data_IF_722315772054
#
_entry.id   IF_722315772054
#
_cell.length_a   1.000
_cell.length_b   1.000
_cell.length_c   1.000
_cell.angle_alpha   90.00
_cell.angle_beta   90.00
_cell.angle_gamma   90.00
#
_symmetry.space_group_name_H-M   'P 1'
#
loop_
_entity.id
_entity.type
_entity.pdbx_description
1 polymer ?
#
# COMPACT_ATOMS: atom_id res chain seq x y z
N UNK A 1 -8.37 6.09 24.82
CA UNK A 1 -6.98 6.13 23.99
C UNK A 1 -7.43 6.78 22.88
N UNK A 2 -6.98 7.87 22.55
CA UNK A 2 -7.04 8.61 21.08
C UNK A 2 -5.93 8.38 20.33
N UNK A 3 -6.55 7.22 19.29
CA UNK A 3 -6.08 6.82 18.17
C UNK A 3 -5.52 7.98 17.29
N UNK A 4 -3.88 7.83 16.99
CA UNK A 4 -3.48 8.53 16.10
C UNK A 4 -4.36 8.41 14.54
N UNK A 5 -5.03 9.59 14.36
CA UNK A 5 -5.13 9.61 12.47
C UNK A 5 -3.94 9.39 11.71
N UNK A 6 -4.96 8.18 11.03
CA UNK A 6 -4.20 7.57 10.00
C UNK A 6 -4.20 7.45 8.37
N UNK A 7 -3.54 8.37 7.27
CA UNK A 7 -4.06 8.43 6.32
C UNK A 7 -3.51 7.61 5.14
N UNK A 8 -4.51 7.08 3.71
CA UNK A 8 -3.01 6.10 3.31
C UNK A 8 -3.12 6.97 1.81
N UNK A 9 -1.90 7.43 1.88
CA UNK A 9 -1.65 8.39 -0.02
C UNK A 9 -1.41 7.13 -1.06
N UNK A 10 -1.90 7.21 -1.71
CA UNK A 10 -1.27 6.35 -3.12
C UNK A 10 -0.32 6.94 -4.39
N UNK A 11 0.87 6.90 -4.21
CA UNK A 11 1.94 7.19 -4.94
C UNK A 11 1.77 6.76 -6.30
N UNK A 12 1.95 7.34 -7.10
CA UNK A 12 2.27 7.33 -8.86
C UNK A 12 3.54 6.52 -9.39
N UNK A 13 4.47 6.07 -8.14
CA UNK A 13 5.74 5.53 -8.54
C UNK A 13 5.40 4.02 -8.86
N UNK A 14 5.96 3.38 -9.91
CA UNK A 14 5.93 2.22 -10.47
C UNK A 14 5.85 1.01 -9.23
N UNK A 15 5.57 0.03 -8.82
CA UNK A 15 5.35 -1.42 -7.63
C UNK A 15 6.95 -1.83 -7.64
N UNK A 16 7.42 -1.82 -8.94
CA UNK A 16 8.89 -2.36 -8.85
C UNK A 16 9.80 -1.92 -7.94
N UNK A 17 9.98 -0.54 -7.62
CA UNK A 17 10.49 0.14 -6.79
C UNK A 17 10.12 0.54 -5.38
N UNK A 18 9.22 -0.37 -5.20
CA UNK A 18 8.59 -0.90 -3.86
C UNK A 18 8.25 -2.37 -3.23
N UNK A 19 8.99 -3.01 -4.18
CA UNK A 19 9.27 -4.57 -4.46
C UNK A 19 11.20 -4.68 -3.86
N UNK A 20 11.80 -3.72 -4.65
CA UNK A 20 13.24 -3.91 -4.37
C UNK A 20 13.85 -3.31 -3.22
N UNK A 21 12.93 -2.55 -2.28
CA UNK A 21 13.01 -2.20 -1.74
C UNK A 21 11.96 -1.13 -0.78
N UNK A 22 12.44 0.02 0.01
CA UNK A 22 11.59 0.95 0.50
C UNK A 22 12.22 2.42 -0.39
N UNK A 23 11.17 3.02 -1.15
CA UNK A 23 11.33 4.08 -1.90
C UNK A 23 12.41 5.02 -0.96
N UNK A 24 13.06 5.81 -1.56
CA UNK A 24 13.55 7.06 -0.90
C UNK A 24 12.56 8.23 -0.20
N UNK A 25 13.17 8.85 0.76
CA UNK A 25 11.97 9.66 1.77
C UNK A 25 11.83 10.60 0.87
N UNK A 26 12.20 11.73 0.04
CA UNK A 26 11.66 12.62 -0.79
C UNK A 26 10.88 12.32 -2.06
N UNK A 27 11.68 11.18 -2.78
CA UNK A 27 10.62 10.69 -3.95
C UNK A 27 9.44 10.59 -3.70
N UNK A 28 8.67 10.23 -2.14
CA UNK A 28 7.44 9.51 -1.68
C UNK A 28 6.91 10.62 -1.15
N UNK A 29 7.79 11.59 -0.64
CA UNK A 29 6.93 12.46 0.55
C UNK A 29 6.03 13.05 -0.22
N UNK A 30 4.50 13.21 0.32
CA UNK A 30 3.19 13.66 -0.10
C UNK A 30 3.69 15.37 -0.09
N UNK A 31 3.35 16.03 -0.93
CA UNK A 31 3.91 17.68 -0.72
C UNK A 31 2.86 18.45 0.36
N UNK A 32 1.57 17.80 0.93
CA UNK A 32 1.20 18.21 1.76
C UNK A 32 0.51 17.22 2.54
N UNK A 33 0.14 17.72 4.01
CA UNK A 33 -0.51 16.58 4.92
C UNK A 33 -2.14 15.82 4.37
N UNK A 34 -2.11 14.97 4.13
CA UNK A 34 -3.78 14.61 3.72
C UNK A 34 -4.67 14.92 4.71
N UNK A 35 -4.51 15.28 6.31
CA UNK A 35 -5.38 15.29 7.37
C UNK A 35 -5.24 16.90 8.12
N UNK A 36 -3.83 17.74 7.83
CA UNK A 36 -3.85 19.20 8.48
C UNK A 36 -3.65 19.81 6.57
N UNK A 37 -3.23 19.48 5.74
CA UNK A 37 -2.88 20.25 4.74
C UNK A 37 -1.40 20.96 5.11
N UNK A 38 -1.03 20.79 6.28
CA UNK A 38 0.61 21.79 6.19
C UNK A 38 1.40 20.82 5.20
N UNK A 39 2.31 22.02 4.73
CA UNK A 39 3.69 21.72 3.91
C UNK A 39 4.14 20.84 4.20
N UNK A 40 4.12 19.40 3.51
CA UNK A 40 5.09 18.16 3.27
C UNK A 40 6.66 18.76 3.62
N UNK A 41 6.85 19.39 2.61
CA UNK A 41 8.41 20.46 2.20
C UNK A 41 8.42 20.85 1.29
N UNK A 42 8.48 22.30 1.79
CA UNK A 42 9.14 23.26 0.78
C UNK A 42 10.46 23.44 1.08
N UNK A 43 10.84 23.67 -0.47
CA UNK A 43 12.66 24.49 -0.74
C UNK A 43 12.21 25.78 0.25
N UNK A 44 13.30 25.81 1.27
CA UNK A 44 13.66 26.92 2.08
C UNK A 44 12.69 26.49 3.11
N UNK A 45 11.73 26.00 3.45
CA UNK A 45 10.66 25.87 4.65
C UNK A 45 10.47 24.59 5.25
N UNK A 46 9.70 24.77 6.28
CA UNK A 46 9.41 23.50 7.47
C UNK A 46 8.99 22.82 7.02
N UNK A 47 10.19 21.87 7.21
CA UNK A 47 9.21 20.58 6.76
C UNK A 47 8.67 19.70 7.80
N UNK A 48 7.07 19.71 7.13
CA UNK A 48 6.32 19.05 8.12
C UNK A 48 6.01 17.89 8.46
N UNK A 49 5.94 16.95 6.93
CA UNK A 49 5.66 15.60 7.01
C UNK A 49 7.26 14.75 7.05
N UNK A 50 7.94 14.23 8.26
CA UNK A 50 9.31 13.46 8.23
C UNK A 50 9.24 12.09 8.35
N UNK A 51 9.84 11.18 7.48
CA UNK A 51 10.22 9.95 7.57
C UNK A 51 10.29 9.32 8.79
N UNK A 52 8.88 8.14 8.97
CA UNK A 52 8.89 7.61 10.17
C UNK A 52 8.59 6.33 10.11
N UNK A 53 9.48 5.95 9.16
CA UNK A 53 10.33 4.20 8.91
C UNK A 53 9.39 3.78 7.93
N UNK A 54 9.21 2.60 8.14
CA UNK A 54 8.65 1.44 6.70
C UNK A 54 7.34 0.64 7.66
N UNK A 55 6.74 -0.12 6.96
CA UNK A 55 6.24 -1.14 6.82
C UNK A 55 5.88 -2.04 6.02
N UNK A 56 6.34 -3.27 6.21
CA UNK A 56 6.15 -4.69 5.40
C UNK A 56 4.90 -4.80 5.47
N UNK A 57 4.43 -5.09 4.21
CA UNK A 57 3.17 -5.76 3.98
C UNK A 57 3.28 -6.58 2.60
N UNK A 58 2.36 -7.73 3.00
CA UNK A 58 1.74 -8.79 2.11
C UNK A 58 1.08 -7.97 0.75
N UNK A 59 1.59 -8.91 -0.45
CA UNK A 59 0.68 -8.54 -1.51
C UNK A 59 0.43 -9.73 -2.67
N UNK A 60 -0.78 -9.87 -2.75
CA UNK A 60 -1.48 -11.63 -3.28
C UNK A 60 -1.82 -11.16 -4.34
N UNK A 61 -1.56 -12.07 -5.38
CA UNK A 61 -2.08 -11.87 -7.08
C UNK A 61 -1.65 -11.41 -8.06
N UNK A 62 -1.72 -11.46 -8.84
CA UNK A 62 -1.43 -10.45 -10.25
C UNK A 62 -1.13 -8.87 -9.80
N UNK A 63 -0.34 -8.36 -10.26
CA UNK A 63 0.02 -6.84 -10.09
C UNK A 63 -0.53 -6.03 -11.62
N UNK A 64 -0.68 -6.97 -12.85
CA UNK A 64 -1.18 -6.23 -13.84
C UNK A 64 -2.39 -7.45 -14.11
N UNK A 65 -3.41 -6.94 -15.31
CA UNK A 65 -4.11 -8.20 -16.28
C UNK A 65 -3.37 -9.02 -17.09
N UNK A 66 -3.93 -10.28 -16.22
CA UNK A 66 -3.00 -11.25 -17.10
C UNK A 66 -2.00 -12.08 -16.35
N UNK A 67 -1.14 -11.31 -15.68
CA UNK A 67 -0.10 -11.56 -14.71
C UNK A 67 -0.25 -13.05 -13.99
N UNK A 68 0.39 -13.94 -13.39
CA UNK A 68 0.62 -14.94 -12.79
C UNK A 68 0.35 -14.22 -11.32
N UNK A 69 -0.51 -15.07 -10.76
CA UNK A 69 -0.79 -15.03 -9.11
C UNK A 69 0.39 -14.99 -8.24
N UNK A 70 1.02 -14.32 -7.55
CA UNK A 70 1.98 -14.28 -7.19
C UNK A 70 2.32 -13.71 -5.34
N UNK A 71 2.75 -14.22 -4.76
CA UNK A 71 2.53 -13.46 -3.12
C UNK A 71 4.21 -12.86 -3.31
N UNK A 72 4.00 -11.25 -3.07
CA UNK A 72 4.95 -10.44 -2.61
C UNK A 72 5.25 -9.71 -1.17
N UNK A 73 6.10 -9.36 -1.01
CA UNK A 73 6.52 -8.51 0.60
C UNK A 73 6.66 -7.05 -0.22
N UNK A 74 6.10 -5.78 0.44
CA UNK A 74 6.38 -4.62 -0.31
C UNK A 74 6.60 -3.47 0.90
N UNK A 75 7.66 -2.79 0.96
CA UNK A 75 7.96 -1.34 1.91
C UNK A 75 7.25 -0.09 1.73
N UNK A 76 6.38 -0.18 2.44
CA UNK A 76 5.26 1.19 2.30
C UNK A 76 5.81 2.17 3.36
N UNK A 77 6.01 3.11 2.82
CA UNK A 77 7.10 4.52 3.81
C UNK A 77 5.67 4.97 4.52
N UNK A 78 6.62 5.54 5.82
CA UNK A 78 6.02 6.33 7.00
C UNK A 78 6.24 7.54 7.29
N UNK A 79 5.52 8.72 6.83
CA UNK A 79 5.62 9.91 7.42
C UNK A 79 5.03 10.46 8.54
N UNK A 80 5.22 11.35 9.91
CA UNK A 80 4.52 11.88 10.53
C UNK A 80 4.57 13.46 10.69
N UNK A 81 3.44 13.56 10.56
CA UNK A 81 2.72 15.42 10.75
C UNK A 81 3.45 15.44 11.85
N UNK A 82 4.62 16.80 12.13
CA UNK A 82 4.98 17.96 12.75
C UNK A 82 4.16 18.70 13.49
N UNK A 83 2.88 19.02 12.58
CA UNK A 83 1.51 19.83 13.18
C UNK A 83 1.02 19.42 13.46
N UNK A 84 -0.20 18.02 12.88
CA UNK A 84 -0.77 17.51 12.97
C UNK A 84 -0.83 16.45 13.93
N UNK A 85 0.90 15.77 14.36
CA UNK A 85 0.86 14.24 14.54
C UNK A 85 0.12 12.94 13.44
N UNK A 86 -0.21 13.02 12.96
CA UNK A 86 -1.07 12.23 12.13
C UNK A 86 0.54 11.75 11.38
N UNK A 87 -0.03 10.47 11.06
CA UNK A 87 1.07 9.27 10.31
C UNK A 87 0.25 9.02 9.32
N UNK A 88 0.93 9.13 8.41
CA UNK A 88 0.32 8.83 6.26
C UNK A 88 1.76 8.14 6.15
N UNK A 89 0.56 7.09 5.64
CA UNK A 89 1.55 5.80 5.18
C UNK A 89 1.15 6.05 3.17
N UNK A 90 2.39 6.41 2.84
CA UNK A 90 2.48 6.23 1.29
C UNK A 90 2.79 4.38 0.45
N UNK A 91 1.78 4.14 0.14
CA UNK A 91 2.04 2.79 -0.52
C UNK A 91 1.55 3.16 -2.13
N UNK A 92 1.89 1.85 -3.25
CA UNK A 92 1.60 1.92 -4.47
C UNK A 92 0.31 1.85 -4.87
N UNK A 93 -0.21 2.02 -5.55
CA UNK A 93 -1.70 2.60 -6.21
C UNK A 93 -2.45 1.26 -5.94
N UNK A 94 -1.60 -0.02 -6.21
CA UNK A 94 -2.36 -1.09 -6.40
C UNK A 94 -2.32 -1.65 -4.97
N UNK A 95 -2.01 -1.17 -3.65
CA UNK A 95 -2.72 -1.52 -2.38
C UNK A 95 -3.64 -1.25 -2.03
N UNK A 96 -4.34 -1.83 -2.17
CA UNK A 96 -5.89 -1.54 -1.39
C UNK A 96 -5.84 -1.83 0.16
N UNK A 97 -6.45 -0.47 0.79
CA UNK A 97 -6.47 -0.62 2.44
C UNK A 97 -7.31 -1.56 2.83
N UNK A 98 -6.60 -2.19 3.80
CA UNK A 98 -7.94 -3.35 4.72
C UNK A 98 -7.26 -4.41 3.64
N UNK A 99 -6.78 -5.05 2.95
CA UNK A 99 -6.88 -6.12 1.89
C UNK A 99 -5.16 -6.37 1.54
N UNK A 100 -5.10 -7.59 1.70
CA UNK A 100 -3.61 -8.26 1.54
C UNK A 100 -3.65 -8.73 -0.07
N UNK A 101 -4.49 -8.11 -0.86
CA UNK A 101 -5.01 -8.82 -2.49
C UNK A 101 -4.63 -7.67 -3.20
N UNK A 102 -3.86 -7.50 -4.59
CA UNK A 102 -3.52 -6.28 -4.96
C UNK A 102 -5.10 -6.19 -5.62
N UNK A 103 -5.24 -4.39 -6.30
CA UNK A 103 -6.72 -4.08 -7.06
C UNK A 103 -6.73 -4.96 -8.33
N UNK A 104 -5.75 -4.98 -9.32
CA UNK A 104 -6.12 -6.33 -10.10
C UNK A 104 -6.46 -7.62 -9.84
N UNK A 105 -5.64 -8.12 -9.14
CA UNK A 105 -5.99 -9.18 -8.40
C UNK A 105 -7.49 -9.27 -8.01
N UNK A 106 -8.26 -8.31 -7.23
CA UNK A 106 -9.43 -8.41 -7.25
C UNK A 106 -10.23 -8.20 -8.06
N UNK A 107 -10.00 -7.01 -9.25
CA UNK A 107 -10.38 -6.93 -10.69
C UNK A 107 -10.91 -8.50 -11.08
N UNK A 108 -9.52 -9.10 -11.70
CA UNK A 108 -9.43 -10.10 -12.08
C UNK A 108 -10.66 -11.31 -11.14
N UNK A 109 -10.09 -11.16 -9.85
CA UNK A 109 -11.17 -12.59 -9.58
C UNK A 109 -13.23 -12.01 -9.54
N UNK A 110 -13.26 -10.98 -9.27
CA UNK A 110 -14.87 -10.55 -9.58
C UNK A 110 -15.32 -10.65 -11.43
N UNK A 111 -13.87 -10.45 -12.54
CA UNK A 111 -14.02 -10.84 -13.75
C UNK A 111 -14.48 -11.83 -13.99
N UNK A 112 -13.54 -13.48 -13.43
CA UNK A 112 -13.79 -14.66 -13.48
C UNK A 112 -14.95 -15.16 -13.35
N UNK A 113 -15.39 -14.86 -11.79
CA UNK A 113 -16.90 -15.04 -11.39
C UNK A 113 -18.13 -14.49 -12.45
N UNK A 114 -18.18 -13.47 -12.09
CA UNK A 114 -19.23 -12.81 -12.78
C UNK A 114 -19.44 -12.68 -14.38
N UNK A 115 -17.95 -12.70 -15.34
CA UNK A 115 -18.38 -12.34 -16.46
C UNK A 115 -18.13 -13.89 -17.10
N UNK A 116 -17.11 -14.43 -16.65
CA UNK A 116 -16.64 -15.72 -16.92
C UNK A 116 -17.38 -16.84 -16.81
N UNK A 117 -17.86 -16.88 -15.33
CA UNK A 117 -19.00 -17.88 -15.03
C UNK A 117 -17.99 -18.87 -14.43
N UNK A 118 -16.57 -18.55 -13.72
CA UNK A 118 -16.05 -19.38 -12.88
C UNK A 118 -16.54 -19.85 -11.82
N UNK A 119 -16.09 -21.55 -11.22
CA UNK A 119 -16.84 -21.41 -9.85
C UNK A 119 -15.77 -21.30 -8.73
N UNK A 120 -16.23 -21.20 -7.96
CA UNK A 120 -15.26 -19.94 -6.50
C UNK A 120 -13.91 -21.21 -6.89
N UNK A 121 -13.85 -22.33 -6.74
CA UNK A 121 -12.95 -22.82 -6.59
C UNK A 121 -11.76 -22.72 -7.68
N UNK A 122 -12.00 -22.36 -8.83
CA UNK A 122 -11.33 -21.81 -10.09
C UNK A 122 -10.69 -20.49 -9.91
N UNK A 123 -11.61 -19.72 -9.69
CA UNK A 123 -11.03 -18.38 -9.13
C UNK A 123 -10.25 -18.30 -7.81
N UNK A 124 -10.43 -19.37 -6.77
CA UNK A 124 -9.43 -19.30 -5.56
C UNK A 124 -8.24 -19.59 -6.23
N UNK A 125 -7.81 -20.74 -7.03
CA UNK A 125 -7.01 -21.10 -7.39
C UNK A 125 -6.23 -20.23 -8.68
N UNK A 126 -7.02 -19.41 -8.98
CA UNK A 126 -6.15 -18.06 -10.27
C UNK A 126 -5.82 -17.19 -9.71
N UNK A 127 -6.07 -17.02 -8.13
CA UNK A 127 -6.25 -15.44 -7.45
C UNK A 127 -4.72 -16.17 -6.23
N UNK A 128 -5.16 -17.70 -5.58
CA UNK A 128 -4.14 -17.99 -4.95
C UNK A 128 -2.61 -18.32 -5.35
N UNK A 129 -1.66 -17.13 -5.08
CA UNK A 129 -0.61 -17.59 -5.85
C UNK A 129 0.67 -18.73 -5.35
N UNK A 130 1.45 -18.59 -5.53
CA UNK A 130 3.11 -19.96 -5.47
C UNK A 130 3.32 -18.47 -4.67
N UNK A 131 3.80 -18.76 -3.28
CA UNK A 131 4.92 -17.96 -2.25
C UNK A 131 6.34 -18.05 -3.27
N UNK A 132 6.39 -17.12 -3.50
CA UNK A 132 8.52 -16.15 -3.40
C UNK A 132 8.68 -14.84 -2.86
N UNK A 133 9.00 -15.36 -1.70
CA UNK A 133 9.72 -14.43 -0.63
C UNK A 133 10.80 -15.22 0.21
N UNK A 134 11.10 -13.48 0.15
CA UNK A 134 12.52 -13.68 1.27
C UNK A 134 11.59 -12.95 2.24
N UNK A 135 11.88 -13.64 3.15
CA UNK A 135 11.43 -13.64 4.63
C UNK A 135 10.17 -13.16 5.50
N UNK A 136 9.47 -13.40 6.74
CA UNK A 136 8.45 -12.97 7.04
C UNK A 136 8.91 -12.15 8.30
N UNK A 137 8.10 -11.12 8.22
CA UNK A 137 7.92 -10.53 9.91
C UNK A 137 6.21 -10.30 9.91
N UNK A 138 5.72 -10.59 10.70
CA UNK A 138 4.50 -10.07 11.38
C UNK A 138 3.91 -8.59 12.08
N UNK A 139 2.82 -7.91 11.28
CA UNK A 139 2.52 -6.83 11.50
C UNK A 139 1.04 -6.66 11.27
N UNK A 140 0.19 -7.47 11.76
CA UNK A 140 -1.41 -7.16 11.34
C UNK A 140 -2.28 -6.16 12.36
N UNK A 141 -2.13 -4.83 11.78
CA UNK A 141 -3.02 -3.65 11.80
C UNK A 141 -3.92 -3.47 11.07
N UNK A 142 -5.36 -3.85 11.74
CA UNK A 142 -6.24 -3.33 11.29
C UNK A 142 -6.95 -1.77 10.45
N UNK A 143 -7.52 -1.49 9.51
CA UNK A 143 -7.44 -0.51 9.18
C UNK A 143 -8.99 0.23 9.33
N UNK A 144 -8.71 2.05 9.24
CA UNK A 144 -10.14 2.51 9.20
C UNK A 144 -9.81 3.48 8.64
N UNK A 145 -10.46 3.68 7.15
CA UNK A 145 -10.35 5.49 6.97
C UNK A 145 -10.96 6.10 7.53
N UNK A 146 -10.00 7.06 8.22
CA UNK A 146 -10.72 8.50 9.04
C UNK A 146 -9.41 9.41 8.97
N UNK A 147 -9.67 10.44 8.81
CA UNK A 147 -8.93 11.61 9.27
C UNK A 147 -9.58 11.84 10.22
#
# INVERSE_FOLDING_TARGET
MTRSAFSIVRSDLDIKFWLDGAPDINAVRPAVCPCCQATGGALGGRFNLVGHGVRLRQLRGPLSPGDPSTERVLFARRFRCRNCSSVVLVAPRVVVPGRHYAAPAIAGAFARFGVRRERPAQVEGATRGAVRGASTIAGGGRWTAGC
#
